data_IF_617817932449
#
_entry.id   IF_617817932449
#
_cell.length_a   1.000
_cell.length_b   1.000
_cell.length_c   1.000
_cell.angle_alpha   90.00
_cell.angle_beta   90.00
_cell.angle_gamma   90.00
#
_symmetry.space_group_name_H-M   'P 1'
#
loop_
_entity.id
_entity.type
_entity.pdbx_description
1 polymer ?
#
# COMPACT_ATOMS: atom_id res chain seq x y z
N UNK A 1 -13.60 -13.58 35.99
CA UNK A 1 -13.41 -13.63 34.93
C UNK A 1 -11.91 -13.64 34.57
N UNK A 2 -12.00 -15.35 34.06
CA UNK A 2 -10.89 -16.02 33.92
C UNK A 2 -9.88 -15.48 32.13
N UNK A 3 -8.96 -14.79 32.85
CA UNK A 3 -8.03 -14.89 31.33
C UNK A 3 -7.71 -15.63 30.81
N UNK A 4 -7.78 -15.92 29.87
CA UNK A 4 -7.35 -17.41 28.80
C UNK A 4 -5.85 -17.56 28.64
N UNK A 5 -5.04 -18.00 29.07
CA UNK A 5 -3.40 -18.44 29.50
C UNK A 5 -3.46 -18.46 27.26
N UNK A 6 -2.72 -17.56 27.20
CA UNK A 6 -1.94 -17.34 25.75
C UNK A 6 -0.92 -18.33 25.62
N UNK A 7 -1.35 -19.53 25.62
CA UNK A 7 -0.29 -20.84 25.60
C UNK A 7 0.36 -20.32 24.03
N UNK A 8 1.56 -20.31 24.59
CA UNK A 8 1.96 -20.89 23.05
C UNK A 8 1.46 -21.77 22.26
N UNK A 9 1.21 -21.43 20.90
CA UNK A 9 0.58 -22.31 20.37
C UNK A 9 1.69 -23.22 19.32
N UNK A 10 2.50 -23.97 19.33
CA UNK A 10 3.46 -24.24 18.50
C UNK A 10 3.05 -24.28 16.96
N UNK A 11 3.33 -23.24 16.58
CA UNK A 11 2.46 -22.57 14.89
C UNK A 11 2.98 -23.82 14.33
N UNK A 12 2.42 -24.52 13.89
CA UNK A 12 2.55 -25.68 12.80
C UNK A 12 3.27 -24.88 11.74
N UNK A 13 4.63 -25.32 11.14
CA UNK A 13 5.47 -24.37 10.46
C UNK A 13 4.62 -24.57 8.85
N UNK A 14 3.57 -25.97 8.69
CA UNK A 14 2.91 -26.06 7.13
C UNK A 14 1.92 -24.78 7.24
N UNK A 15 0.82 -24.48 8.73
CA UNK A 15 0.19 -23.46 8.87
C UNK A 15 0.70 -22.43 8.69
N UNK A 16 1.86 -21.65 9.23
CA UNK A 16 2.39 -20.76 9.04
C UNK A 16 2.79 -20.62 7.11
N UNK A 17 3.54 -21.29 6.45
CA UNK A 17 3.82 -21.52 5.11
C UNK A 17 2.61 -20.86 4.36
N UNK A 18 1.46 -21.74 4.92
CA UNK A 18 -0.08 -21.70 4.20
C UNK A 18 -0.47 -20.04 4.63
N UNK A 19 -0.52 -19.40 5.54
CA UNK A 19 -1.00 -18.04 6.23
C UNK A 19 -0.22 -17.43 5.28
N UNK A 20 0.80 -17.60 5.24
CA UNK A 20 1.82 -16.43 4.05
C UNK A 20 1.35 -16.43 2.95
N UNK A 21 1.53 -17.91 2.27
CA UNK A 21 0.51 -17.68 0.94
C UNK A 21 -0.53 -17.55 0.90
N UNK A 22 -1.53 -17.32 2.22
CA UNK A 22 -3.09 -16.88 1.41
C UNK A 22 -2.60 -14.84 1.91
N UNK A 23 -1.49 -14.58 2.79
CA UNK A 23 -1.78 -12.90 2.43
C UNK A 23 -1.46 -12.55 0.86
N UNK A 24 -0.37 -13.18 0.58
CA UNK A 24 0.36 -13.04 -0.71
C UNK A 24 -0.67 -13.27 -2.15
N UNK A 25 -1.65 -13.94 -1.76
CA UNK A 25 -3.04 -14.66 -2.42
C UNK A 25 -3.93 -13.22 -2.52
N UNK A 26 -4.23 -12.93 -1.39
CA UNK A 26 -5.04 -11.85 -1.21
C UNK A 26 -4.44 -9.99 -1.74
N UNK A 27 -2.97 -10.23 -1.79
CA UNK A 27 -2.39 -8.79 -2.15
C UNK A 27 -2.72 -9.02 -3.62
N UNK A 28 -2.21 -10.22 -4.26
CA UNK A 28 -2.29 -10.33 -5.66
C UNK A 28 -3.97 -10.48 -5.94
N UNK A 29 -4.80 -10.40 -5.73
CA UNK A 29 -5.92 -10.34 -5.75
C UNK A 29 -6.58 -8.66 -6.03
N UNK A 30 -5.50 -8.14 -4.64
CA UNK A 30 -5.86 -6.65 -4.44
C UNK A 30 -5.00 -5.97 -5.72
N UNK A 31 -4.56 -6.50 -5.95
CA UNK A 31 -3.40 -5.43 -7.71
C UNK A 31 -4.03 -5.49 -8.54
N UNK A 32 -4.97 -6.90 -8.80
CA UNK A 32 -5.89 -7.12 -9.97
C UNK A 32 -7.43 -6.16 -9.80
N UNK A 33 -8.10 -5.80 -8.88
CA UNK A 33 -8.69 -5.22 -8.63
C UNK A 33 -8.35 -3.84 -8.33
N UNK A 34 -7.10 -3.24 -8.58
CA UNK A 34 -6.27 -2.03 -8.68
C UNK A 34 -6.64 -1.50 -9.89
N UNK A 35 -6.19 -2.45 -11.16
CA UNK A 35 -5.64 -2.40 -12.18
C UNK A 35 -7.19 -2.23 -13.01
N UNK A 36 -8.47 -2.98 -12.26
CA UNK A 36 -9.65 -2.70 -13.09
C UNK A 36 -9.93 -1.02 -12.98
N UNK A 37 -9.96 -0.40 -11.92
CA UNK A 37 -9.75 0.66 -11.16
C UNK A 37 -9.00 1.76 -12.32
N UNK A 38 -8.47 1.58 -12.97
CA UNK A 38 -7.61 2.69 -13.94
C UNK A 38 -8.13 3.31 -14.47
N UNK A 39 -9.27 3.98 -14.92
CA UNK A 39 -9.53 4.98 -15.76
C UNK A 39 -9.58 6.39 -15.74
N UNK A 40 -11.09 7.10 -15.94
CA UNK A 40 -10.43 8.11 -17.00
C UNK A 40 -9.81 9.10 -15.32
N UNK A 41 -10.43 9.28 -13.76
CA UNK A 41 -9.65 9.65 -12.63
C UNK A 41 -8.56 10.04 -12.87
N UNK A 42 -7.82 8.33 -12.89
CA UNK A 42 -6.32 7.80 -13.23
C UNK A 42 -5.77 8.68 -13.96
N UNK A 43 -5.99 9.12 -15.14
CA UNK A 43 -5.26 9.80 -15.92
C UNK A 43 -5.71 11.25 -16.02
N UNK A 44 -6.70 11.82 -15.69
CA UNK A 44 -6.90 13.10 -14.64
C UNK A 44 -6.23 13.59 -13.70
N UNK A 45 -5.79 12.49 -12.63
CA UNK A 45 -4.71 12.86 -11.62
C UNK A 45 -3.55 12.99 -12.16
N UNK A 46 -2.86 11.83 -13.22
CA UNK A 46 -1.40 11.88 -13.79
C UNK A 46 -1.56 13.44 -14.58
N UNK A 47 -2.82 14.02 -15.06
CA UNK A 47 -2.49 15.16 -16.07
C UNK A 47 -2.39 16.68 -15.07
N UNK A 48 -3.16 16.45 -13.77
CA UNK A 48 -2.80 17.30 -12.96
C UNK A 48 -1.62 17.37 -12.04
N UNK A 49 -0.91 16.47 -11.65
CA UNK A 49 0.47 16.54 -11.35
C UNK A 49 1.76 16.68 -12.62
N UNK A 50 1.58 16.55 -13.55
CA UNK A 50 2.09 16.85 -15.21
C UNK A 50 2.30 17.94 -15.40
N UNK A 51 1.36 18.50 -15.22
CA UNK A 51 1.07 20.23 -15.55
C UNK A 51 1.19 21.46 -14.58
N UNK A 52 1.71 20.59 -13.07
CA UNK A 52 1.77 21.21 -11.97
C UNK A 52 3.15 21.95 -11.92
N UNK A 53 2.81 23.39 -11.39
CA UNK A 53 3.94 24.38 -11.46
C UNK A 53 5.06 24.06 -10.08
N UNK A 54 4.14 23.44 -9.01
CA UNK A 54 4.82 23.53 -7.68
C UNK A 54 5.05 22.10 -7.32
N UNK A 55 5.02 21.94 -6.00
CA UNK A 55 5.10 20.31 -5.97
C UNK A 55 3.89 19.67 -5.77
N UNK A 56 4.27 17.85 -5.38
CA UNK A 56 2.99 17.19 -5.28
C UNK A 56 3.16 17.11 -3.61
N UNK A 57 1.93 17.11 -2.77
CA UNK A 57 2.07 16.94 -1.24
C UNK A 57 1.52 15.79 -1.13
N UNK A 58 2.22 14.36 -0.68
CA UNK A 58 1.90 13.37 -0.43
C UNK A 58 1.68 13.45 1.51
N UNK A 59 -0.21 13.49 1.86
CA UNK A 59 0.06 13.26 3.27
C UNK A 59 -0.95 12.08 3.70
N UNK A 60 -0.90 11.46 4.62
CA UNK A 60 -1.32 10.17 5.42
C UNK A 60 -1.10 10.15 7.21
N UNK A 61 -2.10 9.15 7.82
CA UNK A 61 -1.58 8.95 9.06
C UNK A 61 -1.15 7.39 9.43
N UNK A 62 -0.63 7.11 10.17
CA UNK A 62 -0.21 5.55 10.25
C UNK A 62 0.45 4.51 9.03
N UNK A 63 -0.11 3.69 8.72
CA UNK A 63 0.60 2.93 7.67
C UNK A 63 -0.01 3.84 6.56
N UNK A 64 -1.03 4.54 5.99
CA UNK A 64 -1.04 4.94 4.97
C UNK A 64 0.15 6.70 4.94
N UNK A 65 0.51 6.66 5.80
CA UNK A 65 1.77 8.28 6.10
C UNK A 65 3.14 7.34 5.46
N UNK A 66 3.56 5.86 6.13
CA UNK A 66 4.39 5.02 5.17
C UNK A 66 4.18 5.15 3.68
N UNK A 67 3.50 4.74 3.17
CA UNK A 67 2.86 5.05 2.12
C UNK A 67 3.33 6.40 0.95
N UNK A 68 2.71 7.20 1.92
CA UNK A 68 2.65 8.49 1.55
C UNK A 68 3.92 9.28 1.24
N UNK A 69 4.79 8.99 2.31
CA UNK A 69 6.21 9.19 2.01
C UNK A 69 6.90 8.21 0.99
N UNK A 70 7.23 7.37 1.05
CA UNK A 70 7.46 6.33 0.08
C UNK A 70 7.00 6.65 -1.85
N UNK A 71 5.39 7.26 -1.86
CA UNK A 71 5.42 8.15 -3.09
C UNK A 71 5.99 9.06 -3.16
N UNK A 72 5.78 10.22 -2.26
CA UNK A 72 6.41 11.18 -2.52
C UNK A 72 8.25 11.19 -2.69
N UNK A 73 8.60 10.28 -2.30
CA UNK A 73 10.02 10.00 -2.92
C UNK A 73 10.10 9.29 -4.25
N UNK A 74 9.35 8.53 -4.45
CA UNK A 74 9.64 7.73 -5.80
C UNK A 74 9.05 9.03 -6.96
N UNK A 75 7.81 9.92 -6.92
CA UNK A 75 8.10 11.27 -7.32
C UNK A 75 8.86 12.05 -7.36
N UNK A 76 9.64 12.33 -6.60
CA UNK A 76 10.60 13.10 -6.33
C UNK A 76 11.83 12.74 -6.97
N UNK A 77 12.51 11.54 -7.02
CA UNK A 77 13.10 10.74 -7.70
C UNK A 77 12.81 10.02 -9.20
N UNK A 78 11.63 10.51 -10.05
CA UNK A 78 11.35 10.35 -10.79
C UNK A 78 11.24 11.93 -11.87
N UNK A 79 11.55 12.76 -11.25
CA UNK A 79 11.79 14.17 -11.96
C UNK A 79 10.30 14.98 -11.68
N UNK A 80 9.27 14.87 -10.83
CA UNK A 80 7.93 15.02 -9.88
C UNK A 80 8.71 15.66 -8.67
N UNK A 81 8.71 16.92 -8.20
CA UNK A 81 9.33 17.83 -6.93
C UNK A 81 8.35 17.44 -5.81
N UNK A 82 8.10 16.17 -5.00
CA UNK A 82 7.44 15.81 -3.86
C UNK A 82 7.70 15.92 -2.98
N UNK A 83 7.31 15.79 -1.73
CA UNK A 83 7.50 15.58 -0.56
C UNK A 83 6.51 15.07 0.83
#
# INVERSE_FOLDING_TARGET
MAVSPLLPHPADPAALVASGRRVFQIEADALAAVADRLGNAFSQACQLVLQGKGRVVATGMGKSGHVARKIAATLASTGTPAF
#
